data_IF_072698250509
#
_entry.id   IF_072698250509
#
_cell.length_a   1.000
_cell.length_b   1.000
_cell.length_c   1.000
_cell.angle_alpha   90.00
_cell.angle_beta   90.00
_cell.angle_gamma   90.00
#
_symmetry.space_group_name_H-M   'P 1'
#
loop_
_entity.id
_entity.type
_entity.pdbx_description
1 polymer ?
#
# COMPACT_ATOMS: atom_id res chain seq x y z
N UNK A 1 -21.99 56.91 -38.80
CA UNK A 1 -23.23 56.62 -39.46
C UNK A 1 -23.09 54.53 -38.87
N UNK A 2 -24.37 54.87 -38.06
CA UNK A 2 -25.38 53.44 -37.17
C UNK A 2 -24.44 52.24 -37.40
N UNK A 3 -24.33 51.38 -35.74
CA UNK A 3 -25.43 51.76 -34.72
C UNK A 3 -25.53 49.82 -34.20
N UNK A 4 -25.93 49.69 -33.17
CA UNK A 4 -25.79 48.45 -32.56
C UNK A 4 -24.70 47.46 -31.86
N UNK A 5 -24.78 46.98 -31.01
CA UNK A 5 -26.41 46.22 -29.97
C UNK A 5 -25.35 45.45 -28.59
N UNK A 6 -25.95 45.35 -27.38
CA UNK A 6 -25.81 45.01 -26.41
C UNK A 6 -26.14 43.26 -26.40
N UNK A 7 -24.78 42.64 -25.59
CA UNK A 7 -24.81 41.33 -25.09
C UNK A 7 -23.53 40.85 -24.92
N UNK A 8 -22.68 40.40 -24.21
CA UNK A 8 -23.20 39.81 -22.70
C UNK A 8 -21.79 39.77 -21.81
N UNK A 9 -21.99 39.26 -20.90
CA UNK A 9 -21.26 39.44 -19.54
C UNK A 9 -19.50 38.82 -19.90
N UNK A 10 -18.58 39.64 -19.45
CA UNK A 10 -17.49 38.92 -19.06
C UNK A 10 -17.61 37.96 -18.19
N UNK A 11 -17.43 36.43 -18.91
CA UNK A 11 -17.16 35.16 -18.18
C UNK A 11 -15.63 34.83 -18.41
N UNK A 12 -15.03 35.33 -17.10
CA UNK A 12 -13.81 34.44 -16.79
C UNK A 12 -13.57 32.85 -16.70
N UNK A 13 -12.75 32.65 -17.48
CA UNK A 13 -12.65 31.13 -17.68
C UNK A 13 -11.26 30.83 -16.49
N UNK A 14 -11.42 30.88 -15.91
CA UNK A 14 -10.86 30.26 -14.43
C UNK A 14 -11.21 28.72 -14.41
N UNK A 15 -10.72 27.90 -15.74
CA UNK A 15 -10.76 26.34 -15.61
C UNK A 15 -9.69 26.25 -16.88
N UNK A 16 -9.31 24.96 -16.56
CA UNK A 16 -8.37 24.17 -17.27
C UNK A 16 -7.29 24.47 -17.93
N UNK A 17 -5.76 24.59 -17.33
CA UNK A 17 -5.05 24.47 -17.67
C UNK A 17 -4.18 22.83 -17.24
N UNK A 18 -4.96 21.82 -17.35
CA UNK A 18 -4.91 20.50 -17.49
C UNK A 18 -3.57 20.25 -18.21
N UNK A 19 -1.85 19.80 -17.12
CA UNK A 19 -1.13 18.92 -17.57
C UNK A 19 -0.72 19.52 -19.10
N UNK A 20 0.12 19.97 -19.07
CA UNK A 20 1.20 20.42 -20.10
C UNK A 20 1.60 18.78 -20.37
N UNK A 21 0.95 17.92 -20.91
CA UNK A 21 2.09 16.70 -21.26
C UNK A 21 3.09 17.11 -21.87
N UNK A 22 4.55 16.73 -21.51
CA UNK A 22 5.44 16.46 -22.19
C UNK A 22 5.32 15.21 -22.92
N UNK A 23 5.32 14.83 -24.10
CA UNK A 23 5.11 14.18 -25.28
C UNK A 23 6.73 13.91 -25.19
N UNK A 24 7.82 13.29 -24.48
CA UNK A 24 8.74 12.70 -23.76
C UNK A 24 8.52 11.07 -24.35
N UNK A 25 8.17 10.76 -25.34
CA UNK A 25 8.24 9.03 -25.97
C UNK A 25 9.43 8.86 -26.30
N UNK A 26 10.51 8.81 -25.50
CA UNK A 26 11.34 7.64 -25.32
C UNK A 26 10.93 6.53 -24.96
N UNK A 27 11.70 5.38 -25.59
CA UNK A 27 10.85 4.42 -24.81
C UNK A 27 11.48 3.86 -23.20
N UNK A 28 10.46 3.41 -22.47
CA UNK A 28 11.20 3.53 -20.98
C UNK A 28 11.88 2.08 -21.17
N UNK A 29 12.89 2.24 -21.72
CA UNK A 29 14.19 1.00 -21.82
C UNK A 29 14.64 1.52 -20.59
N UNK A 30 14.71 1.37 -19.05
CA UNK A 30 14.97 1.56 -17.95
C UNK A 30 15.09 0.05 -17.54
N UNK A 31 16.60 0.23 -17.77
CA UNK A 31 16.96 -1.67 -17.39
C UNK A 31 16.44 -1.55 -15.61
N UNK A 32 15.41 -2.37 -16.25
CA UNK A 32 14.16 -2.53 -14.72
C UNK A 32 15.17 -3.75 -14.11
N UNK A 33 16.24 -3.63 -13.36
CA UNK A 33 16.87 -4.45 -12.29
C UNK A 33 16.03 -4.45 -11.45
N UNK A 34 15.68 -5.30 -10.84
CA UNK A 34 15.15 -6.15 -9.59
C UNK A 34 15.92 -6.56 -8.86
N UNK A 35 15.94 -6.20 -7.72
CA UNK A 35 16.92 -6.87 -6.62
C UNK A 35 15.59 -7.90 -6.16
N UNK A 36 16.31 -9.20 -5.91
CA UNK A 36 15.22 -10.02 -5.20
C UNK A 36 15.74 -9.76 -3.56
N UNK A 37 16.83 -9.19 -3.03
CA UNK A 37 17.17 -9.33 -1.80
C UNK A 37 16.20 -7.90 -1.25
N UNK A 38 16.35 -7.03 -1.88
CA UNK A 38 15.25 -5.81 -1.37
C UNK A 38 13.37 -6.38 -1.37
N UNK A 39 13.67 -7.02 -2.42
CA UNK A 39 11.77 -7.39 -1.88
C UNK A 39 11.72 -8.39 -0.87
N UNK A 40 12.62 -9.30 -0.47
CA UNK A 40 12.54 -10.18 0.59
C UNK A 40 12.72 -9.37 1.64
N UNK A 41 13.61 -7.76 1.71
CA UNK A 41 13.52 -7.31 2.91
C UNK A 41 12.25 -6.39 3.00
N UNK A 42 11.49 -5.76 2.07
CA UNK A 42 10.56 -5.30 1.96
C UNK A 42 9.53 -6.29 2.56
N UNK A 43 9.51 -7.78 1.66
CA UNK A 43 8.46 -8.79 2.74
C UNK A 43 8.20 -8.65 4.33
N UNK A 44 9.34 -8.87 4.60
CA UNK A 44 9.97 -8.97 6.00
C UNK A 44 9.36 -7.86 6.90
N UNK A 45 9.55 -6.67 6.22
CA UNK A 45 9.52 -5.70 6.94
C UNK A 45 7.19 -5.72 6.95
N UNK A 46 6.85 -5.90 5.99
CA UNK A 46 5.47 -5.85 6.03
C UNK A 46 4.86 -6.98 6.97
N UNK A 47 5.29 -8.03 7.26
CA UNK A 47 5.33 -9.05 8.13
C UNK A 47 5.17 -8.94 9.31
N UNK A 48 6.75 -7.78 9.57
CA UNK A 48 6.78 -7.20 10.86
C UNK A 48 5.32 -6.61 11.13
N UNK A 49 5.12 -5.54 10.31
CA UNK A 49 3.86 -4.44 10.60
C UNK A 49 3.02 -5.68 10.91
N UNK A 50 2.90 -6.67 10.57
CA UNK A 50 1.30 -7.17 10.47
C UNK A 50 1.10 -7.81 11.98
N UNK A 51 2.76 -8.00 11.98
CA UNK A 51 2.71 -8.71 14.25
C UNK A 51 2.67 -7.65 14.94
N UNK A 52 3.01 -6.37 14.67
CA UNK A 52 3.12 -5.17 15.19
C UNK A 52 1.19 -4.78 15.76
N UNK A 53 0.75 -5.00 14.66
CA UNK A 53 -0.74 -4.68 14.60
C UNK A 53 -1.40 -5.88 15.85
N UNK A 54 -1.03 -6.74 16.09
CA UNK A 54 -1.49 -7.87 16.91
C UNK A 54 -1.34 -7.04 18.37
N UNK A 55 0.16 -6.56 18.56
CA UNK A 55 0.37 -6.78 19.36
C UNK A 55 -0.25 -5.60 19.66
N UNK A 56 -0.38 -4.10 19.05
CA UNK A 56 -1.66 -3.13 19.19
C UNK A 56 -2.59 -3.66 19.73
N UNK A 57 -3.48 -4.66 19.24
CA UNK A 57 -4.82 -4.83 19.20
C UNK A 57 -4.60 -6.06 20.69
N UNK A 58 -3.59 -6.42 21.17
CA UNK A 58 -3.64 -6.96 22.65
C UNK A 58 -3.66 -5.90 23.46
N UNK A 59 -2.74 -4.81 23.37
CA UNK A 59 -2.82 -3.77 23.90
C UNK A 59 -4.04 -3.04 24.32
N UNK A 60 -4.77 -2.64 23.26
CA UNK A 60 -6.29 -2.29 23.61
C UNK A 60 -6.87 -3.30 24.22
N UNK A 61 -6.79 -4.32 24.32
CA UNK A 61 -7.54 -5.69 24.76
C UNK A 61 -7.42 -5.28 25.90
N UNK A 62 -6.48 -5.35 26.25
CA UNK A 62 -5.44 -4.97 28.03
C UNK A 62 -5.94 -3.81 28.77
N UNK A 63 -5.77 -2.52 28.29
CA UNK A 63 -5.91 -0.92 28.81
C UNK A 63 -7.39 -0.52 28.87
N UNK A 64 -8.10 -0.74 27.50
CA UNK A 64 -9.08 -0.30 27.04
C UNK A 64 -10.28 -1.03 27.66
N UNK A 65 -10.83 -1.80 28.24
CA UNK A 65 -11.22 -3.19 28.91
C UNK A 65 -12.15 -1.95 30.08
N UNK A 66 -12.99 -1.38 30.24
CA UNK A 66 -14.10 -0.62 31.23
C UNK A 66 -14.87 -1.50 30.94
N UNK A 67 -15.15 -2.63 32.05
CA UNK A 67 -16.03 -3.41 32.33
C UNK A 67 -17.59 -2.19 33.07
N UNK A 68 -18.32 -2.60 32.77
CA UNK A 68 -19.58 -1.90 33.31
C UNK A 68 -20.16 -1.96 34.84
N UNK A 69 -19.06 -2.81 35.43
CA UNK A 69 -19.23 -3.11 36.80
C UNK A 69 -18.11 -1.92 37.77
N UNK A 70 -17.32 -1.36 36.98
CA UNK A 70 -15.73 -0.18 37.20
C UNK A 70 -16.21 0.98 37.31
N UNK A 71 -17.53 1.10 36.15
CA UNK A 71 -17.69 2.87 35.51
C UNK A 71 -19.04 2.75 36.69
N UNK A 72 -19.84 2.68 37.48
CA UNK A 72 -20.67 2.78 38.01
C UNK A 72 -22.10 3.56 36.49
N UNK A 73 -23.05 3.44 37.14
CA UNK A 73 -24.07 4.27 36.41
C UNK A 73 -24.06 5.31 35.87
N UNK A 74 -23.85 5.96 36.72
CA UNK A 74 -24.14 7.64 35.70
C UNK A 74 -22.42 7.94 34.49
N UNK A 75 -21.74 6.37 34.24
CA UNK A 75 -20.90 6.65 33.30
C UNK A 75 -21.18 5.43 32.53
N UNK A 76 -22.39 5.36 32.25
CA UNK A 76 -22.86 4.11 31.29
C UNK A 76 -22.36 4.28 29.99
N UNK A 77 -23.05 5.58 29.58
CA UNK A 77 -23.03 5.90 28.02
C UNK A 77 -21.10 6.08 27.49
N UNK A 78 -20.49 7.08 28.37
CA UNK A 78 -19.33 6.97 28.25
C UNK A 78 -18.26 5.72 28.08
N UNK A 79 -18.79 4.71 29.22
CA UNK A 79 -18.48 3.25 29.31
C UNK A 79 -18.55 2.63 27.59
N UNK A 80 -19.99 2.78 27.39
CA UNK A 80 -20.36 1.97 25.84
C UNK A 80 -19.55 3.02 24.74
N UNK A 81 -19.39 4.33 24.62
CA UNK A 81 -18.55 5.04 23.63
C UNK A 81 -16.90 4.58 23.45
N UNK A 82 -16.44 4.55 24.57
CA UNK A 82 -14.92 3.53 24.52
C UNK A 82 -15.30 2.23 23.99
N UNK A 83 -16.25 1.27 24.73
CA UNK A 83 -16.22 -0.16 23.72
C UNK A 83 -16.37 0.21 22.47
N UNK A 84 -17.12 0.93 21.77
CA UNK A 84 -17.41 1.09 20.19
C UNK A 84 -15.86 1.25 19.83
N UNK A 85 -15.16 2.37 20.32
CA UNK A 85 -14.21 2.52 19.69
C UNK A 85 -13.17 1.65 19.65
N UNK A 86 -13.24 1.16 21.03
CA UNK A 86 -12.38 -0.14 20.92
C UNK A 86 -12.57 -1.26 19.91
N UNK A 87 -13.69 -1.61 19.83
CA UNK A 87 -14.00 -2.18 18.42
C UNK A 87 -13.80 -2.23 17.23
N UNK A 88 -13.81 -1.08 16.73
CA UNK A 88 -13.38 -0.16 16.17
C UNK A 88 -11.57 -0.40 15.74
N UNK A 89 -11.09 0.46 16.56
CA UNK A 89 -9.51 0.05 16.63
C UNK A 89 -8.87 -1.37 16.38
N UNK A 90 -9.71 -2.42 17.11
CA UNK A 90 -9.30 -3.87 17.26
C UNK A 90 -9.39 -4.43 15.91
N UNK A 91 -10.85 -3.97 15.00
CA UNK A 91 -10.96 -4.65 13.63
C UNK A 91 -10.28 -3.56 12.41
N UNK A 92 -10.23 -2.24 12.37
CA UNK A 92 -8.96 -1.44 12.15
C UNK A 92 -7.20 -2.50 11.88
N UNK A 93 -7.28 -2.63 13.17
CA UNK A 93 -5.60 -3.05 13.39
C UNK A 93 -6.13 -4.72 12.83
N UNK A 94 -6.82 -5.32 12.71
CA UNK A 94 -7.38 -6.72 12.23
C UNK A 94 -6.60 -6.81 10.76
N UNK A 95 -7.56 -5.56 10.15
CA UNK A 95 -7.90 -5.39 8.93
C UNK A 95 -5.97 -4.89 8.02
N UNK A 96 -5.75 -4.26 8.57
CA UNK A 96 -4.50 -3.93 8.48
C UNK A 96 -2.95 -4.81 8.72
N UNK A 97 -3.25 -5.63 9.59
CA UNK A 97 -2.68 -6.80 9.76
C UNK A 97 -2.86 -7.99 8.94
N UNK A 98 -3.71 -8.19 8.73
CA UNK A 98 -4.13 -9.07 7.18
C UNK A 98 -3.49 -8.79 5.85
N UNK A 99 -3.69 -7.36 5.70
CA UNK A 99 -3.48 -6.87 4.42
C UNK A 99 -2.02 -6.37 4.23
N UNK A 100 -1.29 -6.19 5.25
CA UNK A 100 0.12 -6.28 5.60
C UNK A 100 0.79 -7.49 5.17
N UNK A 101 0.39 -8.42 6.03
CA UNK A 101 0.82 -9.89 5.91
C UNK A 101 0.85 -10.46 4.26
N UNK A 102 -0.20 -10.38 3.92
CA UNK A 102 -0.84 -10.53 2.13
C UNK A 102 0.03 -10.08 1.96
N UNK A 103 0.21 -8.41 1.28
CA UNK A 103 1.54 -7.80 0.56
C UNK A 103 2.61 -8.36 0.77
N UNK A 104 2.59 -8.69 1.89
CA UNK A 104 4.34 -9.66 2.19
C UNK A 104 4.72 -10.76 1.36
N UNK A 105 3.33 -12.05 1.53
CA UNK A 105 3.47 -13.11 1.01
C UNK A 105 3.86 -12.46 -1.00
N UNK A 106 2.99 -11.66 -1.29
CA UNK A 106 2.85 -11.41 -2.65
C UNK A 106 4.01 -10.98 -2.91
N UNK A 107 4.88 -10.28 -2.25
CA UNK A 107 5.98 -9.52 -2.81
C UNK A 107 7.32 -10.80 -2.57
N UNK A 108 6.89 -11.49 -1.52
CA UNK A 108 8.12 -12.65 -1.44
C UNK A 108 7.79 -13.36 -2.74
N UNK A 109 6.16 -13.55 -3.57
CA UNK A 109 6.78 -14.53 -4.74
C UNK A 109 7.07 -14.21 -5.59
N UNK A 110 7.15 -12.33 -5.35
CA UNK A 110 7.77 -11.90 -6.33
C UNK A 110 9.27 -11.96 -6.62
N UNK A 111 9.60 -11.65 -5.20
CA UNK A 111 11.29 -11.84 -5.86
C UNK A 111 11.54 -13.32 -5.64
N UNK A 112 11.00 -14.89 -5.29
CA UNK A 112 11.12 -16.23 -6.01
C UNK A 112 11.00 -16.17 -7.64
N UNK A 113 10.60 -15.12 -8.11
CA UNK A 113 9.65 -15.43 -9.69
C UNK A 113 10.71 -14.81 -10.50
N UNK A 114 11.70 -13.58 -9.50
CA UNK A 114 12.65 -13.28 -10.37
C UNK A 114 14.02 -14.19 -10.45
N UNK A 115 14.19 -14.45 -8.92
CA UNK A 115 15.27 -15.59 -8.87
C UNK A 115 15.39 -16.66 -10.00
N UNK A 116 13.69 -17.53 -9.98
CA UNK A 116 13.44 -18.68 -10.98
C UNK A 116 13.86 -18.17 -12.34
N UNK A 117 13.20 -16.90 -12.75
CA UNK A 117 13.95 -16.26 -14.17
C UNK A 117 15.05 -16.48 -14.49
N UNK A 118 15.64 -15.80 -13.48
CA UNK A 118 17.27 -15.60 -13.78
C UNK A 118 18.23 -16.71 -13.87
N UNK A 119 17.71 -18.03 -12.56
CA UNK A 119 18.37 -19.10 -12.81
C UNK A 119 17.95 -19.78 -14.39
N UNK A 120 16.75 -20.06 -14.92
CA UNK A 120 16.35 -20.80 -16.32
C UNK A 120 16.81 -19.83 -17.18
N UNK A 121 17.18 -18.42 -17.04
CA UNK A 121 17.98 -17.72 -18.22
C UNK A 121 19.00 -17.88 -18.10
N UNK A 122 19.76 -18.44 -16.89
CA UNK A 122 21.80 -18.93 -16.73
C UNK A 122 21.61 -20.11 -17.80
N UNK A 123 20.63 -20.90 -16.94
CA UNK A 123 20.76 -23.02 -17.36
C UNK A 123 20.45 -22.76 -19.02
N UNK A 124 19.46 -21.83 -19.61
CA UNK A 124 19.16 -21.46 -20.65
C UNK A 124 20.74 -20.93 -21.76
N UNK A 125 21.23 -20.11 -21.14
CA UNK A 125 22.76 -19.69 -21.27
C UNK A 125 23.71 -20.63 -21.60
N UNK A 126 24.00 -21.39 -20.49
CA UNK A 126 25.05 -22.16 -20.23
C UNK A 126 24.82 -23.46 -21.33
N UNK A 127 23.67 -23.86 -21.77
CA UNK A 127 23.35 -24.88 -22.31
C UNK A 127 23.51 -24.45 -24.01
N UNK A 128 23.60 -23.00 -24.62
CA UNK A 128 23.37 -22.48 -25.58
C UNK A 128 24.84 -22.12 -26.19
N UNK A 129 25.93 -22.41 -25.44
CA UNK A 129 27.35 -22.52 -25.18
C UNK A 129 27.54 -23.50 -26.04
N UNK A 130 28.12 -24.09 -27.30
CA UNK A 130 28.93 -25.51 -27.97
C UNK A 130 30.29 -24.99 -27.61
N UNK A 131 30.67 -25.21 -26.22
CA UNK A 131 32.16 -25.15 -26.89
C UNK A 131 32.93 -25.37 -24.73
N UNK A 132 32.13 -25.92 -23.82
CA UNK A 132 32.88 -25.66 -22.62
C UNK A 132 33.83 -26.94 -22.66
N UNK A 133 35.10 -26.63 -23.09
CA UNK A 133 35.55 -27.85 -23.15
C UNK A 133 36.18 -28.34 -21.66
N UNK A 134 36.18 -29.38 -20.84
CA UNK A 134 36.54 -29.68 -19.55
C UNK A 134 38.22 -29.61 -19.41
#
# INVERSE_FOLDING_TARGET
MRFRGRGEPEADPMRHSCWKIVDDRTPMAEDLTVDPAALDDLSTKLKQLGTDNAQAETYLKKHVELSRGQTGLIFGRVAETIQQLREQLESNYETLGRVTTQSGDEVAKAAQMYRTTDHNTAVALDRSYPGGKR
#
